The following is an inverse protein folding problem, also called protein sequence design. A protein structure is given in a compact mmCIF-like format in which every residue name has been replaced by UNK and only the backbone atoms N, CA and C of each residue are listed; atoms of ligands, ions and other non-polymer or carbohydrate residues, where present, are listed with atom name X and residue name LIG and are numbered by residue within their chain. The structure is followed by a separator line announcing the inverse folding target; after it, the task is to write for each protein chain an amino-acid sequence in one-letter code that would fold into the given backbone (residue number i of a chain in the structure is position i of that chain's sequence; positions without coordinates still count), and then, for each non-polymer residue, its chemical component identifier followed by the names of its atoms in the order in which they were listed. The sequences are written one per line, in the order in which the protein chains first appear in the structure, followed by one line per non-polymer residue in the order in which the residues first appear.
data_IF_849133328805
#
_entry.id   IF_849133328805
#
_cell.length_a   1.000
_cell.length_b   1.000
_cell.length_c   1.000
_cell.angle_alpha   90.00
_cell.angle_beta   90.00
_cell.angle_gamma   90.00
#
_symmetry.space_group_name_H-M   'P 1'
#
loop_
_entity.id
_entity.type
_entity.pdbx_description
1 polymer ?
#
# COMPACT_ATOMS: atom_id res chain seq x y z
N UNK A 1 22.83 7.82 13.12
CA UNK A 1 23.07 6.43 11.86
C UNK A 1 21.75 6.51 11.66
N UNK A 2 21.39 6.42 10.01
CA UNK A 2 20.34 6.52 9.34
C UNK A 2 19.79 4.85 8.95
N UNK A 3 18.81 4.45 9.11
CA UNK A 3 18.41 2.92 9.60
C UNK A 3 16.90 3.01 8.71
N UNK A 4 17.29 1.20 7.91
CA UNK A 4 15.61 1.36 7.49
C UNK A 4 14.43 1.76 8.39
N UNK A 5 14.72 1.32 9.66
CA UNK A 5 13.60 1.80 10.83
C UNK A 5 13.59 3.11 10.76
N UNK A 6 14.13 3.68 11.18
CA UNK A 6 13.87 5.27 11.73
C UNK A 6 13.90 6.25 10.01
N UNK A 7 14.58 5.66 8.94
CA UNK A 7 14.10 6.62 7.49
C UNK A 7 12.77 6.01 7.46
N UNK A 8 12.14 4.72 7.56
CA UNK A 8 10.83 4.46 7.27
C UNK A 8 9.66 5.21 7.66
N UNK A 9 10.06 5.32 9.65
CA UNK A 9 9.26 6.21 10.33
C UNK A 9 9.22 7.49 9.71
N UNK A 10 10.33 8.19 9.87
CA UNK A 10 10.27 9.56 9.30
C UNK A 10 9.42 10.33 8.70
N UNK A 11 9.70 8.76 7.27
CA UNK A 11 9.11 9.29 6.03
C UNK A 11 6.93 9.22 6.39
N UNK A 12 7.04 7.60 6.64
CA UNK A 12 5.72 7.88 7.09
C UNK A 12 4.74 9.21 8.10
N UNK A 13 5.79 9.26 8.89
CA UNK A 13 5.05 10.57 10.08
C UNK A 13 4.84 11.39 8.98
N UNK A 14 6.03 12.23 8.16
CA UNK A 14 6.03 13.76 7.21
C UNK A 14 5.03 13.50 6.61
N UNK A 15 4.42 12.63 5.91
CA UNK A 15 3.58 12.02 5.00
C UNK A 15 2.21 12.24 5.18
N UNK A 16 2.02 11.77 6.87
CA UNK A 16 0.83 11.86 7.59
C UNK A 16 0.59 12.78 7.83
N UNK A 17 1.56 13.95 8.36
CA UNK A 17 1.31 15.37 9.00
C UNK A 17 1.44 16.09 7.60
N UNK A 18 1.83 16.11 6.56
CA UNK A 18 2.09 17.05 5.45
C UNK A 18 0.90 16.91 4.39
N UNK A 19 0.86 15.52 4.00
CA UNK A 19 0.15 15.07 2.72
C UNK A 19 1.18 14.85 1.93
N UNK A 20 2.78 14.93 1.80
CA UNK A 20 3.78 14.53 0.81
C UNK A 20 4.43 14.09 1.30
N UNK A 21 5.81 13.77 1.02
CA UNK A 21 7.21 13.08 1.35
C UNK A 21 8.02 14.38 1.97
N UNK A 22 8.80 14.19 2.92
CA UNK A 22 9.96 15.23 3.57
C UNK A 22 10.87 15.03 2.47
N UNK A 23 11.17 16.54 2.43
CA UNK A 23 12.77 16.50 1.59
C UNK A 23 13.92 15.81 2.09
N UNK A 24 14.98 15.29 1.33
CA UNK A 24 16.01 14.56 2.05
C UNK A 24 16.65 15.82 3.01
N UNK A 25 16.47 17.12 3.13
CA UNK A 25 17.22 18.15 3.83
C UNK A 25 15.63 18.00 5.46
N UNK A 26 15.02 17.86 5.20
CA UNK A 26 14.01 17.63 6.16
C UNK A 26 14.50 16.14 6.64
N UNK A 27 14.52 15.10 6.40
CA UNK A 27 15.16 13.83 6.83
C UNK A 27 16.45 14.03 7.46
N UNK A 28 17.70 14.50 6.81
CA UNK A 28 18.67 14.97 7.20
C UNK A 28 18.52 15.54 8.62
N UNK A 29 17.54 16.82 8.76
CA UNK A 29 18.00 17.31 9.96
C UNK A 29 16.59 16.37 10.75
N UNK A 30 15.80 15.50 10.53
CA UNK A 30 14.77 14.92 12.17
C UNK A 30 16.06 13.92 11.81
N UNK A 31 17.12 13.19 11.56
CA UNK A 31 18.05 12.16 11.56
C UNK A 31 19.16 12.82 12.62
N UNK A 32 19.50 14.11 12.41
CA UNK A 32 20.78 14.91 12.50
C UNK A 32 21.81 13.43 11.72
N UNK A 33 21.72 13.53 10.74
CA UNK A 33 22.29 12.92 9.50
C UNK A 33 22.89 13.71 8.45
N UNK A 34 23.77 13.56 7.38
CA UNK A 34 24.39 14.21 6.23
C UNK A 34 23.31 13.54 5.43
N UNK A 35 23.46 14.57 4.26
CA UNK A 35 22.25 14.64 3.06
C UNK A 35 22.68 13.05 2.25
N UNK A 36 24.29 12.84 2.15
CA UNK A 36 24.63 11.70 1.87
C UNK A 36 24.14 10.38 2.94
N UNK A 37 24.46 10.50 3.51
CA UNK A 37 23.51 9.05 4.63
C UNK A 37 22.33 9.07 4.20
N UNK A 38 21.24 9.78 4.37
CA UNK A 38 20.21 9.60 3.80
C UNK A 38 19.65 9.41 2.88
N UNK A 39 20.75 9.94 1.26
CA UNK A 39 20.32 9.56 0.10
C UNK A 39 20.31 7.72 0.42
N UNK A 40 22.28 7.58 0.94
CA UNK A 40 22.16 6.25 0.30
C UNK A 40 21.23 5.17 1.47
N UNK A 41 20.59 5.75 2.75
CA UNK A 41 19.80 5.18 3.36
C UNK A 41 18.45 4.57 2.63
N UNK A 42 17.73 5.41 1.77
CA UNK A 42 16.65 5.35 0.98
C UNK A 42 17.38 4.64 -0.20
N UNK A 43 18.56 4.57 -0.68
CA UNK A 43 18.86 3.32 -1.75
C UNK A 43 18.68 1.93 -1.12
N UNK A 44 19.06 2.07 0.22
CA UNK A 44 19.26 0.60 0.99
C UNK A 44 17.99 0.52 1.62
N UNK A 45 17.04 1.25 2.20
CA UNK A 45 15.35 1.34 1.93
C UNK A 45 14.59 0.68 0.56
N UNK A 46 14.99 1.14 -0.49
CA UNK A 46 14.28 0.51 -2.01
C UNK A 46 14.85 -1.07 -1.99
N UNK A 47 16.14 -1.34 -1.69
CA UNK A 47 16.86 -2.95 -2.07
C UNK A 47 15.86 -3.49 -0.92
N UNK A 48 15.28 -3.15 0.05
CA UNK A 48 15.17 -3.57 1.41
C UNK A 48 13.18 -3.91 1.01
N UNK A 49 12.85 -2.99 -0.32
CA UNK A 49 11.31 -3.23 -0.63
C UNK A 49 10.92 -2.41 0.49
N UNK A 50 11.20 -1.41 0.93
CA UNK A 50 10.07 -0.87 1.96
C UNK A 50 10.44 0.67 1.15
N UNK A 51 10.47 1.08 0.55
CA UNK A 51 10.00 2.34 -0.68
C UNK A 51 10.84 2.13 -2.02
N UNK A 52 9.99 2.95 -2.88
CA UNK A 52 10.37 2.96 -4.63
C UNK A 52 10.69 4.26 -4.45
N UNK A 53 11.66 4.51 -5.39
CA UNK A 53 12.57 5.53 -5.37
C UNK A 53 12.10 5.43 -6.93
N UNK A 54 11.96 7.36 -7.48
CA UNK A 54 11.60 7.18 -8.94
C UNK A 54 13.27 7.00 -9.47
N UNK A 55 13.19 6.26 -10.87
CA UNK A 55 14.27 6.05 -11.28
C UNK A 55 15.49 6.69 -11.51
N UNK A 56 14.98 7.65 -11.60
CA UNK A 56 16.66 8.46 -12.01
C UNK A 56 17.16 9.78 -10.67
N UNK A 57 16.21 9.63 -9.71
CA UNK A 57 16.16 10.31 -8.27
C UNK A 57 16.05 9.78 -7.05
N UNK A 58 16.34 10.06 -5.95
CA UNK A 58 16.35 9.69 -4.30
C UNK A 58 15.14 10.17 -4.05
N UNK A 59 13.95 10.51 -5.15
CA UNK A 59 12.73 11.02 -4.84
C UNK A 59 11.36 9.73 -4.62
N UNK A 60 11.16 9.61 -3.42
CA UNK A 60 10.09 8.90 -3.16
C UNK A 60 9.09 8.90 -3.93
N UNK A 61 8.68 7.78 -4.98
CA UNK A 61 7.44 7.18 -5.57
C UNK A 61 6.56 6.42 -5.29
N UNK A 62 6.79 5.59 -4.55
CA UNK A 62 6.00 4.69 -3.22
C UNK A 62 6.28 4.53 -2.07
N UNK A 63 5.93 4.55 -1.13
CA UNK A 63 6.23 4.05 0.47
C UNK A 63 4.20 3.53 1.22
N UNK A 64 4.47 2.23 0.67
CA UNK A 64 3.21 1.23 1.03
C UNK A 64 2.53 1.97 2.82
N UNK A 65 1.86 2.51 2.62
CA UNK A 65 0.38 2.00 1.85
C UNK A 65 0.06 3.68 0.68
N UNK A 66 1.10 4.37 1.27
CA UNK A 66 0.99 5.91 0.26
C UNK A 66 1.76 5.69 -0.81
N UNK A 67 0.85 6.19 -2.23
CA UNK A 67 1.33 7.27 -3.35
C UNK A 67 1.65 8.53 -3.14
N UNK A 68 2.97 8.55 -3.89
CA UNK A 68 3.39 9.90 -3.90
C UNK A 68 3.20 10.75 -5.10
N UNK A 69 2.34 9.83 -6.37
CA UNK A 69 1.65 10.57 -7.60
C UNK A 69 0.43 10.30 -7.44
N UNK A 70 -0.93 11.03 -7.97
CA UNK A 70 -2.23 10.82 -7.90
C UNK A 70 -2.20 9.34 -8.56
N UNK A 71 -3.43 8.88 -8.18
CA UNK A 71 -3.71 7.59 -8.45
C UNK A 71 -5.44 7.76 -8.17
N UNK A 72 -6.02 6.37 -8.62
CA UNK A 72 -7.81 6.57 -8.99
C UNK A 72 -8.06 5.84 -7.48
N UNK A 73 -7.14 6.22 -6.39
CA UNK A 73 -7.05 6.13 -4.89
C UNK A 73 -7.21 7.38 -4.26
N UNK A 74 -8.12 8.28 -4.28
CA UNK A 74 -8.07 9.35 -3.22
C UNK A 74 -8.53 9.43 -1.87
N UNK A 75 -7.68 9.49 -0.92
CA UNK A 75 -8.15 9.81 0.73
C UNK A 75 -8.29 10.83 1.34
N UNK A 76 -9.34 11.04 1.97
CA UNK A 76 -9.38 12.61 2.55
C UNK A 76 -9.53 11.80 4.09
N UNK A 77 -9.40 12.69 4.96
CA UNK A 77 -9.90 13.20 6.13
C UNK A 77 -9.83 14.66 6.79
N UNK A 78 -10.32 14.77 7.94
CA UNK A 78 -10.55 16.24 8.09
C UNK A 78 -9.32 16.89 8.49
N UNK A 79 -8.32 16.35 8.31
CA UNK A 79 -6.70 16.58 8.80
C UNK A 79 -5.82 16.40 7.79
N UNK A 80 -6.24 16.13 6.54
CA UNK A 80 -5.42 16.06 5.10
C UNK A 80 -6.27 15.06 4.37
N UNK A 81 -5.45 14.89 3.34
CA UNK A 81 -5.64 14.66 1.52
C UNK A 81 -4.10 13.56 0.85
N UNK A 82 -4.60 12.18 0.94
CA UNK A 82 -3.59 11.44 0.52
C UNK A 82 -3.82 10.50 -0.38
N UNK A 83 -2.90 9.59 -1.55
CA UNK A 83 -3.26 8.99 -2.20
C UNK A 83 -2.77 7.50 -1.30
N UNK A 84 -3.61 5.89 -1.90
CA UNK A 84 -3.24 5.19 -1.89
C UNK A 84 -2.62 4.44 -3.32
N UNK A 85 -1.87 3.94 -3.44
CA UNK A 85 -1.29 2.79 -5.21
C UNK A 85 -2.37 2.30 -5.51
N UNK A 86 -3.07 1.22 -4.75
CA UNK A 86 -4.18 0.72 -5.20
C UNK A 86 -5.45 0.47 -4.21
N UNK A 87 -6.38 -0.24 -4.16
CA UNK A 87 -7.77 -0.66 -3.11
C UNK A 87 -6.94 -1.08 -2.02
N UNK A 88 -5.95 -1.96 -2.00
CA UNK A 88 -5.51 -2.53 -0.54
C UNK A 88 -4.73 -1.40 0.12
N UNK A 89 -3.97 -0.57 -0.46
CA UNK A 89 -3.33 0.79 0.22
C UNK A 89 -4.17 1.82 0.41
N UNK A 90 -5.20 2.04 0.10
CA UNK A 90 -6.31 2.76 0.18
C UNK A 90 -6.65 2.64 1.59
N UNK A 91 -6.92 1.32 1.54
CA UNK A 91 -6.76 0.77 3.29
C UNK A 91 -6.66 0.52 3.83
N UNK A 92 -5.07 0.14 3.62
CA UNK A 92 -3.63 0.48 4.48
C UNK A 92 -3.52 2.55 5.16
N UNK A 93 -3.61 3.23 4.01
CA UNK A 93 -3.77 4.90 4.50
C UNK A 93 -4.71 4.66 5.48
N UNK A 94 -6.04 4.32 5.14
CA UNK A 94 -7.25 4.32 6.37
C UNK A 94 -6.81 4.30 7.77
N UNK A 95 -5.93 2.59 7.80
CA UNK A 95 -6.01 1.96 9.02
C UNK A 95 -4.59 2.98 9.60
N UNK A 96 -4.38 3.34 9.05
CA UNK A 96 -2.66 4.06 9.78
C UNK A 96 -3.26 5.78 10.38
N UNK A 97 -4.38 6.08 9.56
CA UNK A 97 -4.49 6.93 10.26
C UNK A 97 -5.23 7.46 11.11
N UNK A 98 -6.00 5.97 11.28
CA UNK A 98 -6.66 5.75 13.06
C UNK A 98 -7.79 7.11 12.85
N UNK A 99 -8.70 7.13 11.98
CA UNK A 99 -9.73 8.45 11.87
C UNK A 99 -11.00 7.91 11.15
N UNK A 100 -12.17 8.70 10.83
CA UNK A 100 -12.53 9.00 9.87
C UNK A 100 -12.28 9.10 8.73
N UNK A 101 -11.82 8.35 7.58
CA UNK A 101 -11.43 8.50 6.35
C UNK A 101 -12.90 7.88 4.98
N UNK A 102 -12.33 9.09 4.32
CA UNK A 102 -13.26 8.97 3.25
C UNK A 102 -12.36 8.56 1.70
N UNK A 103 -12.70 7.54 0.84
CA UNK A 103 -11.67 6.85 0.11
C UNK A 103 -13.06 7.42 -1.42
N UNK A 104 -12.37 8.21 -2.34
CA UNK A 104 -12.69 8.34 -3.50
C UNK A 104 -11.98 7.51 -4.29
N UNK A 105 -13.08 6.65 -5.30
CA UNK A 105 -12.45 5.48 -6.19
C UNK A 105 -13.25 5.69 -7.61
N UNK A 106 -12.95 4.74 -8.43
CA UNK A 106 -14.10 4.30 -9.59
C UNK A 106 -14.02 2.54 -9.66
N UNK A 107 -14.91 2.53 -9.88
CA UNK A 107 -15.33 0.92 -10.09
C UNK A 107 -14.70 0.37 -10.91
N UNK A 108 -13.53 -0.54 -11.19
CA UNK A 108 -12.56 -1.15 -12.35
C UNK A 108 -11.76 0.18 -12.90
N UNK A 109 -11.17 1.03 -12.69
CA UNK A 109 -10.79 2.30 -12.59
C UNK A 109 -11.55 2.93 -14.19
N UNK A 110 -12.98 2.88 -14.40
CA UNK A 110 -13.43 2.88 -15.38
C UNK A 110 -15.17 3.50 -15.64
N UNK A 111 -15.89 3.05 -14.82
CA UNK A 111 -17.10 3.05 -15.00
C UNK A 111 -18.04 4.45 -14.08
N UNK A 112 -17.95 3.51 -12.96
CA UNK A 112 -18.58 4.65 -11.80
C UNK A 112 -18.00 5.38 -10.77
N UNK A 113 -18.01 6.51 -10.35
CA UNK A 113 -16.80 6.57 -8.87
C UNK A 113 -17.70 6.50 -7.81
N UNK A 114 -17.45 5.87 -6.73
CA UNK A 114 -17.75 5.16 -6.18
C UNK A 114 -16.89 6.00 -4.33
N UNK A 115 -17.83 6.28 -3.33
CA UNK A 115 -16.94 6.90 -2.39
C UNK A 115 -16.94 5.12 -1.18
N UNK A 116 -16.07 5.00 -0.20
CA UNK A 116 -15.61 4.09 0.69
C UNK A 116 -15.44 4.83 1.63
N UNK A 117 -16.12 4.45 3.12
CA UNK A 117 -15.76 5.38 4.27
C UNK A 117 -15.49 4.37 5.46
N UNK A 118 -14.96 5.02 6.15
CA UNK A 118 -14.00 4.57 7.25
C UNK A 118 -15.00 5.03 8.64
N UNK A 119 -15.51 4.73 9.36
CA UNK A 119 -16.20 5.35 10.75
C UNK A 119 -15.88 4.40 11.84
N UNK A 120 -15.88 5.12 12.76
CA UNK A 120 -14.94 4.49 14.14
C UNK A 120 -14.52 3.35 13.71
N UNK A 121 -13.41 3.24 13.10
CA UNK A 121 -12.82 1.76 13.01
C UNK A 121 -13.27 0.57 11.53
N UNK A 122 -14.80 1.16 11.46
CA UNK A 122 -15.85 0.16 10.53
C UNK A 122 -15.76 0.57 9.39
N UNK A 123 -15.77 -0.45 8.30
CA UNK A 123 -16.00 -0.16 7.03
C UNK A 123 -18.04 0.09 6.45
N UNK A 124 -17.72 0.71 6.36
CA UNK A 124 -19.64 1.22 5.59
C UNK A 124 -20.10 0.19 4.52
N UNK A 125 -19.22 0.16 3.56
CA UNK A 125 -19.60 -0.37 2.03
C UNK A 125 -18.62 -1.84 1.98
N UNK A 126 -19.54 -2.57 3.04
CA UNK A 126 -19.27 -3.75 2.62
C UNK A 126 -19.44 -4.59 1.32
N UNK A 127 -20.47 -4.25 0.77
CA UNK A 127 -20.70 -4.87 -0.57
C UNK A 127 -19.77 -4.69 -1.58
N UNK A 128 -18.69 -4.67 -1.76
CA UNK A 128 -17.46 -4.17 -2.62
C UNK A 128 -16.93 -5.20 -2.82
N UNK A 129 -16.01 -5.99 -3.89
CA UNK A 129 -14.48 -6.81 -3.71
C UNK A 129 -13.44 -6.14 -4.27
N UNK A 130 -12.38 -6.32 -3.98
CA UNK A 130 -11.62 -6.06 -4.81
C UNK A 130 -10.58 -7.36 -4.86
N UNK A 131 -10.12 -7.26 -6.88
CA UNK A 131 -9.50 -8.10 -7.50
C UNK A 131 -7.75 -8.04 -7.36
N UNK A 132 -7.18 -8.58 -7.03
CA UNK A 132 -6.18 -9.54 -6.99
C UNK A 132 -5.15 -10.06 -8.12
N UNK A 133 -5.10 -9.49 -8.91
CA UNK A 133 -4.75 -10.84 -10.57
C UNK A 133 -3.37 -10.65 -10.12
N UNK A 134 -2.19 -10.12 -9.63
CA UNK A 134 -1.11 -10.15 -9.59
C UNK A 134 -0.83 -10.99 -8.43
N UNK A 135 0.12 -12.82 -8.60
CA UNK A 135 0.85 -13.15 -7.47
C UNK A 135 1.76 -12.64 -6.60
N UNK A 136 1.29 -12.50 -5.22
CA UNK A 136 2.05 -11.66 -4.29
C UNK A 136 3.82 -12.24 -4.40
N UNK A 137 4.49 -13.39 -4.56
CA UNK A 137 5.77 -13.78 -4.67
C UNK A 137 6.12 -12.39 -5.89
N UNK A 138 5.00 -12.26 -6.74
CA UNK A 138 5.65 -11.00 -7.98
C UNK A 138 5.28 -9.77 -7.68
N UNK A 139 4.56 -9.09 -6.79
CA UNK A 139 4.32 -7.62 -6.54
C UNK A 139 5.23 -6.84 -6.86
N UNK A 140 6.54 -6.93 -6.33
CA UNK A 140 7.82 -6.21 -6.27
C UNK A 140 8.48 -6.33 -7.89
N UNK A 141 8.48 -7.13 -8.59
CA UNK A 141 8.63 -7.11 -10.06
C UNK A 141 8.36 -5.93 -10.93
N UNK A 142 7.42 -4.97 -10.63
CA UNK A 142 6.84 -4.39 -10.84
C UNK A 142 5.53 -3.58 -10.14
N UNK A 143 5.62 -2.97 -8.97
CA UNK A 143 4.74 -2.49 -8.40
C UNK A 143 3.95 -1.53 -8.56
N UNK A 144 4.34 -0.67 -9.72
CA UNK A 144 3.45 0.18 -10.22
C UNK A 144 2.25 -0.86 -10.70
N UNK A 145 2.44 -1.15 -11.96
CA UNK A 145 1.98 -1.95 -12.43
C UNK A 145 0.64 -3.20 -11.52
N UNK A 146 0.90 -3.79 -10.81
CA UNK A 146 0.93 -4.46 -9.67
C UNK A 146 -0.09 -3.83 -8.91
N UNK A 147 -0.01 -2.92 -8.24
CA UNK A 147 -1.12 -1.94 -7.51
C UNK A 147 -1.77 -1.22 -8.43
N UNK A 148 -1.02 -0.75 -9.16
CA UNK A 148 -2.74 -0.07 -10.58
C UNK A 148 -3.99 -0.96 -11.28
N UNK A 149 -3.33 -2.05 -10.96
CA UNK A 149 -4.54 -3.29 -11.14
C UNK A 149 -5.25 -4.33 -9.83
N UNK A 150 -4.65 -3.61 -9.08
CA UNK A 150 -5.60 -4.44 -7.19
C UNK A 150 -7.03 -3.07 -7.23
N UNK A 151 -8.14 -3.38 -7.71
CA UNK A 151 -9.23 -2.31 -8.18
C UNK A 151 -10.67 -3.22 -7.52
N UNK A 152 -11.59 -1.82 -6.85
CA UNK A 152 -12.74 -2.21 -6.32
C UNK A 152 -14.05 -2.43 -7.58
N UNK A 153 -14.47 -3.35 -7.43
CA UNK A 153 -15.64 -3.72 -8.04
C UNK A 153 -17.04 -4.15 -7.13
N UNK A 154 -18.26 -4.45 -7.51
CA UNK A 154 -19.79 -4.52 -6.99
C UNK A 154 -20.07 -5.94 -7.33
N UNK A 155 -19.19 -6.75 -8.20
CA UNK A 155 -19.70 -7.98 -8.21
C UNK A 155 -18.62 -8.71 -9.16
N UNK A 156 -18.85 -10.00 -9.01
CA UNK A 156 -17.36 -10.77 -10.05
C UNK A 156 -17.71 -10.86 -11.37
N UNK A 157 -19.19 -10.34 -11.85
CA UNK A 157 -19.59 -10.79 -12.83
C UNK A 157 -19.00 -9.46 -14.03
N UNK A 158 -18.60 -8.14 -12.91
CA UNK A 158 -17.72 -6.97 -13.57
C UNK A 158 -16.71 -7.52 -13.55
N UNK A 159 -15.66 -8.22 -12.67
CA UNK A 159 -14.32 -8.38 -12.61
C UNK A 159 -14.58 -9.20 -13.99
N UNK A 160 -15.06 -10.19 -14.13
CA UNK A 160 -15.11 -11.35 -15.72
C UNK A 160 -15.08 -10.39 -16.69
N UNK A 161 -15.57 -9.41 -16.35
CA UNK A 161 -16.21 -8.61 -18.01
C UNK A 161 -14.81 -7.68 -18.29
N UNK A 162 -14.73 -7.53 -17.28
CA UNK A 162 -13.29 -6.37 -17.63
C UNK A 162 -11.96 -7.03 -17.51
N UNK A 163 -11.70 -8.19 -16.68
CA UNK A 163 -10.60 -9.35 -17.19
C UNK A 163 -10.39 -9.31 -18.78
N UNK A 164 -11.52 -10.23 -19.50
CA UNK A 164 -11.27 -10.51 -20.75
C UNK A 164 -11.29 -8.93 -21.53
N UNK A 165 -11.46 -8.14 -21.24
CA UNK A 165 -11.46 -6.98 -21.51
C UNK A 165 -10.10 -5.93 -21.94
N UNK A 166 -9.70 -6.10 -20.85
CA UNK A 166 -7.78 -5.65 -20.33
C UNK A 166 -7.10 -7.07 -20.94
N UNK A 167 -7.42 -7.82 -21.14
CA UNK A 167 -6.56 -9.90 -21.19
C UNK A 167 -5.69 -8.95 -20.03
N UNK A 168 -6.36 -9.31 -18.61
CA UNK A 168 -5.78 -9.44 -17.37
C UNK A 168 -6.40 -10.61 -17.02
N UNK A 169 -5.03 -11.52 -16.05
CA UNK A 169 -5.81 -12.77 -15.61
C UNK A 169 -6.80 -12.22 -14.64
N UNK A 170 -7.60 -13.57 -14.54
CA UNK A 170 -8.22 -13.57 -13.52
C UNK A 170 -7.72 -14.21 -12.34
N UNK A 171 -7.09 -13.35 -10.93
CA UNK A 171 -6.68 -13.59 -9.89
C UNK A 171 -8.07 -13.78 -8.70
N UNK A 172 -7.59 -13.76 -7.84
CA UNK A 172 -8.09 -13.69 -6.57
C UNK A 172 -9.20 -12.65 -6.33
N UNK A 173 -10.41 -12.91 -5.55
CA UNK A 173 -11.50 -12.08 -5.47
C UNK A 173 -11.76 -12.14 -4.12
N UNK A 174 -11.77 -11.43 -3.40
CA UNK A 174 -12.05 -11.03 -1.84
C UNK A 174 -12.61 -9.58 -1.65
N UNK A 175 -13.88 -10.16 -0.30
CA UNK A 175 -14.78 -8.80 0.04
C UNK A 175 -14.11 -7.97 0.47
N UNK A 176 -14.42 -6.51 0.51
CA UNK A 176 -13.40 -5.30 0.66
C UNK A 176 -13.49 -5.56 2.30
N UNK A 177 -14.79 -5.53 3.09
CA UNK A 177 -14.28 -5.89 4.25
C UNK A 177 -13.35 -6.98 5.42
N UNK A 178 -13.20 -8.38 4.49
CA UNK A 178 -11.64 -9.09 4.90
C UNK A 178 -10.30 -8.40 4.39
N UNK A 179 -10.34 -7.39 3.58
CA UNK A 179 -9.30 -6.88 2.99
C UNK A 179 -8.91 -5.65 3.85
N UNK A 180 -10.17 -4.95 4.42
CA UNK A 180 -9.97 -4.01 5.55
C UNK A 180 -9.19 -3.96 6.99
N UNK A 181 -10.00 -5.64 7.36
CA UNK A 181 -9.32 -5.82 8.60
C UNK A 181 -7.67 -6.47 8.16
N UNK A 182 -7.76 -6.99 7.26
CA UNK A 182 -6.28 -7.67 6.67
C UNK A 182 -5.09 -6.54 6.62
N UNK A 183 -5.60 -5.36 6.03
CA UNK A 183 -5.02 -3.95 5.91
C UNK A 183 -4.63 -3.57 7.14
N UNK A 184 -5.50 -3.46 8.65
CA UNK A 184 -5.08 -3.31 9.83
C UNK A 184 -3.70 -3.83 10.11
N UNK A 185 -3.45 -5.15 9.73
CA UNK A 185 -2.14 -6.61 10.03
C UNK A 185 -1.55 -6.07 9.54
N UNK A 186 -1.80 -5.77 8.21
CA UNK A 186 -0.55 -5.66 7.47
C UNK A 186 0.39 -4.58 7.51
N UNK A 187 -0.16 -3.52 7.53
CA UNK A 187 0.24 -1.84 7.66
C UNK A 187 0.27 -1.63 9.23
N UNK A 188 -0.46 -2.19 10.06
CA UNK A 188 -0.42 -1.38 11.61
C UNK A 188 1.02 -1.38 11.86
N UNK A 189 2.08 -1.94 11.49
CA UNK A 189 3.16 -1.52 12.14
C UNK A 189 4.10 -0.10 11.02
N UNK A 190 3.80 0.38 9.85
CA UNK A 190 4.35 1.05 9.27
C UNK A 190 4.60 2.58 9.49
N UNK A 191 4.13 2.74 11.10
CA UNK A 191 4.11 3.84 11.57
C UNK A 191 5.35 3.61 12.70
N UNK A 192 5.84 2.40 13.04
CA UNK A 192 6.81 2.25 14.25
C UNK A 192 7.74 2.45 14.29
N UNK A 193 8.65 3.24 15.03
CA UNK A 193 10.33 3.60 15.02
C UNK A 193 11.47 2.20 14.53
N UNK A 194 10.46 1.22 15.01
CA UNK A 194 11.00 0.24 15.44
C UNK A 194 10.57 -0.80 13.26
N UNK A 195 10.38 -0.21 13.18
CA UNK A 195 9.43 -1.43 11.80
C UNK A 195 10.62 -2.12 11.10
N UNK A 196 10.50 -3.43 10.97
CA UNK A 196 11.02 -3.66 9.83
C UNK A 196 9.80 -4.77 8.71
N UNK A 197 10.79 -4.52 7.45
CA UNK A 197 9.88 -5.41 6.53
C UNK A 197 9.60 -6.96 6.74
N UNK A 198 8.30 -6.88 6.68
CA UNK A 198 7.74 -8.59 7.09
C UNK A 198 8.57 -9.68 6.53
N UNK A 199 8.69 -10.70 7.14
CA UNK A 199 9.92 -11.84 6.38
C UNK A 199 8.60 -12.15 5.63
N UNK A 200 9.58 -13.06 4.60
CA UNK A 200 8.46 -14.27 3.73
C UNK A 200 7.84 -14.67 4.64
N UNK A 201 7.86 -15.91 5.72
CA UNK A 201 7.42 -16.55 6.88
C UNK A 201 6.61 -15.71 7.43
N UNK A 202 6.35 -14.62 8.01
CA UNK A 202 6.05 -13.80 8.66
C UNK A 202 4.41 -13.31 7.56
N UNK A 203 4.53 -12.88 6.57
CA UNK A 203 3.70 -12.47 5.09
C UNK A 203 2.98 -14.16 5.02
N UNK A 204 3.57 -15.15 4.83
CA UNK A 204 3.03 -16.36 4.67
C UNK A 204 2.02 -16.95 5.99
N UNK A 205 2.36 -16.59 7.25
CA UNK A 205 1.38 -16.34 8.10
C UNK A 205 0.34 -15.61 8.13
N UNK A 206 0.68 -14.11 8.05
CA UNK A 206 -0.45 -12.93 8.02
C UNK A 206 -1.11 -13.63 6.96
N UNK A 207 -1.44 -14.22 5.58
CA UNK A 207 -2.13 -14.57 5.12
C UNK A 207 -2.78 -15.73 5.19
N UNK A 208 -2.46 -16.75 5.89
CA UNK A 208 -2.99 -17.88 6.35
C UNK A 208 -4.27 -17.40 7.74
N UNK A 209 -3.39 -16.39 7.74
CA UNK A 209 -4.12 -15.81 9.54
C UNK A 209 -5.71 -14.97 9.01
N UNK A 210 -5.57 -14.46 7.56
CA UNK A 210 -6.73 -13.97 6.71
C UNK A 210 -7.22 -15.35 5.62
N UNK A 211 -6.86 -16.05 5.57
CA UNK A 211 -7.48 -17.17 4.56
C UNK A 211 -7.43 -16.68 3.15
N UNK A 212 -6.32 -16.06 3.08
CA UNK A 212 -5.68 -15.64 1.53
C UNK A 212 -5.04 -16.52 0.71
N UNK A 213 -5.46 -17.70 0.12
CA UNK A 213 -4.84 -18.59 0.13
C UNK A 213 -5.07 -18.93 -1.13
N UNK A 214 -4.15 -20.17 -2.62
CA UNK A 214 -4.53 -20.17 -3.32
C UNK A 214 -3.16 -19.32 -4.16
N UNK A 215 -2.73 -19.60 -5.60
CA UNK A 215 -1.97 -18.81 -6.40
C UNK A 215 -1.58 -17.40 -6.38
N UNK A 216 -2.05 -16.98 -6.01
CA UNK A 216 -2.23 -15.58 -5.83
C UNK A 216 -1.35 -15.28 -4.24
N UNK A 217 -1.40 -16.14 -3.30
CA UNK A 217 -1.18 -15.74 -1.79
C UNK A 217 0.21 -16.89 -1.73
N UNK A 218 0.43 -17.53 -2.53
CA UNK A 218 1.44 -18.45 -2.48
C UNK A 218 2.98 -18.01 -2.59
N UNK A 219 3.87 -17.64 -1.41
CA UNK A 219 5.26 -17.08 -1.61
C UNK A 219 5.91 -18.60 -1.65
N UNK A 220 7.03 -18.52 -2.41
CA UNK A 220 8.04 -19.24 -2.41
C UNK A 220 8.92 -19.31 -1.21
N UNK A 221 9.76 -20.41 -0.72
CA UNK A 221 10.45 -20.33 0.31
C UNK A 221 11.95 -19.77 0.26
N UNK A 222 11.67 -18.36 0.83
CA UNK A 222 12.68 -17.24 0.95
C UNK A 222 13.38 -16.85 1.73
N UNK A 223 14.43 -16.67 2.53
CA UNK A 223 15.02 -15.99 3.17
C UNK A 223 15.09 -14.34 2.91
N UNK A 224 14.69 -14.08 1.77
CA UNK A 224 14.77 -12.73 2.04
C UNK A 224 13.45 -12.28 2.60
N UNK A 225 13.24 -10.77 2.38
CA UNK A 225 11.92 -9.77 2.68
C UNK A 225 11.01 -9.97 1.87
N UNK A 226 9.60 -10.10 2.11
CA UNK A 226 8.41 -9.70 1.03
C UNK A 226 8.39 -8.07 0.68
#
# INVERSE_FOLDING_TARGET
MVTNSNLHYHIIKGIIDNGFAPTIDDLAGALKAGKEEVIKGLYDLQNDHGVVLHPNEPKIWVIHPFSLAPTNFFVQTKKGQWWGNCAWCSLGVAALLNEEVKITTTIGAETKQIEIHIVKGEIQEKNYFIHFPIPMKNAWDNVIYTCSNMLVFENEEQINSWTKRHHIEKGDIQPIEKIWNFSKKWYGNHLNPEWTKWTVEDAKRIFREFELEGKIWNLDDSKERF
#
